data_IF_145078932827
#
_entry.id   IF_145078932827
#
_cell.length_a   1.000
_cell.length_b   1.000
_cell.length_c   1.000
_cell.angle_alpha   90.00
_cell.angle_beta   90.00
_cell.angle_gamma   90.00
#
_symmetry.space_group_name_H-M   'P 1'
#
loop_
_entity.id
_entity.type
_entity.pdbx_description
1 polymer ?
#
# COMPACT_ATOMS: atom_id res chain seq x y z
N UNK A 1 35.14 10.28 -0.35
CA UNK A 1 33.80 9.57 -0.94
C UNK A 1 35.06 8.72 -2.02
N UNK A 2 34.71 7.01 -1.60
CA UNK A 2 35.51 5.65 -2.61
C UNK A 2 34.15 6.06 -3.69
N UNK A 3 34.95 6.14 -4.77
CA UNK A 3 33.79 5.85 -5.82
C UNK A 3 33.94 4.14 -6.18
N UNK A 4 32.80 3.64 -5.71
CA UNK A 4 32.61 2.33 -5.78
C UNK A 4 32.55 1.96 -7.59
N UNK A 5 33.59 1.02 -7.94
CA UNK A 5 33.66 0.66 -9.53
C UNK A 5 31.91 0.40 -10.10
N UNK A 6 31.49 0.66 -10.79
CA UNK A 6 29.95 0.46 -11.46
C UNK A 6 29.57 -1.09 -10.84
N UNK A 7 30.82 -2.14 -11.67
CA UNK A 7 30.17 -3.46 -11.88
C UNK A 7 30.29 -4.48 -10.55
N UNK A 8 30.88 -3.51 -8.85
CA UNK A 8 30.84 -3.74 -7.65
C UNK A 8 28.93 -3.62 -7.21
N UNK A 9 28.78 -2.56 -7.57
CA UNK A 9 27.45 -1.92 -7.44
C UNK A 9 26.42 -2.93 -7.79
N UNK A 10 26.59 -3.49 -9.01
CA UNK A 10 25.72 -4.29 -9.85
C UNK A 10 25.84 -5.91 -8.61
N UNK A 11 26.57 -6.06 -8.69
CA UNK A 11 27.02 -7.11 -7.60
C UNK A 11 26.14 -7.15 -6.27
N UNK A 12 25.84 -5.81 -5.43
CA UNK A 12 26.24 -5.52 -4.12
C UNK A 12 24.27 -5.98 -4.00
N UNK A 13 24.21 -4.89 -5.64
CA UNK A 13 22.30 -4.93 -5.54
C UNK A 13 21.68 -6.28 -6.24
N UNK A 14 22.17 -7.03 -6.79
CA UNK A 14 22.29 -8.77 -7.05
C UNK A 14 21.78 -9.54 -5.75
N UNK A 15 23.13 -9.01 -4.99
CA UNK A 15 22.74 -10.21 -3.70
C UNK A 15 22.23 -9.50 -2.87
N UNK A 16 21.92 -8.25 -2.48
CA UNK A 16 20.91 -7.66 -2.02
C UNK A 16 19.50 -8.19 -2.33
N UNK A 17 18.96 -8.34 -3.69
CA UNK A 17 17.68 -8.75 -4.35
C UNK A 17 18.09 -9.90 -3.93
N UNK A 18 18.62 -10.69 -4.16
CA UNK A 18 18.50 -12.50 -3.44
C UNK A 18 17.94 -12.49 -2.01
N UNK A 19 19.08 -11.82 -1.57
CA UNK A 19 18.56 -11.38 -0.04
C UNK A 19 17.20 -11.54 0.59
N UNK A 20 16.82 -10.20 0.24
CA UNK A 20 15.14 -10.19 0.34
C UNK A 20 14.32 -10.86 0.07
N UNK A 21 14.55 -11.33 -1.25
CA UNK A 21 13.33 -12.95 -2.02
C UNK A 21 14.07 -14.17 -1.44
N UNK A 22 14.50 -14.20 -0.08
CA UNK A 22 14.80 -15.77 0.37
C UNK A 22 13.59 -16.28 0.60
N UNK A 23 13.36 -17.17 0.21
CA UNK A 23 11.91 -17.83 0.36
C UNK A 23 11.77 -18.31 1.67
N UNK A 24 12.78 -18.92 2.32
CA UNK A 24 12.54 -19.11 4.23
C UNK A 24 14.11 -19.01 4.87
N UNK A 25 13.87 -18.93 5.92
CA UNK A 25 15.00 -18.69 6.80
C UNK A 25 16.30 -19.51 6.35
N UNK A 26 16.48 -20.86 5.37
CA UNK A 26 17.72 -21.56 5.47
C UNK A 26 18.19 -20.50 4.62
N UNK A 27 17.79 -20.22 3.42
CA UNK A 27 17.73 -19.63 1.93
C UNK A 27 18.21 -18.43 2.33
N UNK A 28 17.36 -17.40 3.05
CA UNK A 28 18.23 -16.27 3.83
C UNK A 28 19.82 -16.32 4.72
N UNK A 29 19.84 -17.56 5.42
CA UNK A 29 20.90 -17.27 6.11
C UNK A 29 22.13 -17.42 5.55
N UNK A 30 22.06 -18.53 4.26
CA UNK A 30 23.07 -18.73 3.33
C UNK A 30 23.18 -17.33 2.26
N UNK A 31 21.92 -17.02 1.81
CA UNK A 31 22.24 -15.17 1.26
C UNK A 31 22.71 -14.82 1.71
N UNK A 32 22.75 -14.35 2.97
CA UNK A 32 23.34 -13.51 4.26
C UNK A 32 24.61 -13.34 4.04
N UNK A 33 25.50 -14.86 4.19
CA UNK A 33 26.90 -15.11 4.10
C UNK A 33 27.36 -14.85 3.10
N UNK A 34 26.82 -15.02 1.81
CA UNK A 34 26.90 -14.40 0.17
C UNK A 34 26.90 -13.23 0.08
N UNK A 35 26.15 -12.42 0.76
CA UNK A 35 25.90 -10.90 0.61
C UNK A 35 27.14 -9.99 1.32
N UNK A 36 27.49 -10.80 2.59
CA UNK A 36 27.96 -10.40 3.79
C UNK A 36 29.96 -10.52 2.73
N UNK A 37 30.44 -11.56 2.48
CA UNK A 37 31.26 -11.85 1.57
C UNK A 37 31.67 -11.09 0.20
N UNK A 38 30.07 -10.66 -0.16
CA UNK A 38 30.74 -9.45 -1.47
C UNK A 38 30.82 -7.86 -0.67
N UNK A 39 30.56 -7.78 0.10
CA UNK A 39 30.15 -6.57 0.91
C UNK A 39 31.63 -5.91 1.76
N UNK A 40 32.58 -7.85 1.84
CA UNK A 40 33.91 -7.51 2.37
C UNK A 40 34.44 -6.06 2.40
N UNK A 41 34.77 -5.51 1.24
CA UNK A 41 35.85 -4.43 0.71
C UNK A 41 34.69 -3.02 0.86
N UNK A 42 33.49 -2.82 1.67
CA UNK A 42 32.63 -2.13 1.93
C UNK A 42 32.33 -2.38 3.24
N UNK A 43 32.75 -2.26 4.42
CA UNK A 43 32.08 -2.99 5.61
C UNK A 43 31.46 -1.90 6.19
N UNK A 44 31.77 -0.29 6.28
CA UNK A 44 30.87 0.39 6.29
C UNK A 44 29.53 0.62 5.81
N UNK A 45 29.20 0.49 4.61
CA UNK A 45 28.12 -0.12 3.93
C UNK A 45 27.54 -1.21 4.49
N UNK A 46 27.76 -2.56 4.82
CA UNK A 46 27.71 -3.78 5.20
C UNK A 46 27.27 -3.45 6.92
N UNK A 47 27.47 -2.63 7.51
CA UNK A 47 27.54 -2.50 9.17
C UNK A 47 26.10 -1.66 9.03
N UNK A 48 26.38 -0.91 8.26
CA UNK A 48 24.77 -0.05 8.25
C UNK A 48 23.81 -0.58 7.79
N UNK A 49 24.07 -1.71 6.83
CA UNK A 49 22.50 -2.43 6.26
C UNK A 49 22.30 -3.50 7.56
N UNK A 50 23.42 -3.99 7.59
CA UNK A 50 23.10 -4.92 8.80
C UNK A 50 22.88 -4.78 10.24
N UNK A 51 23.50 -3.37 11.10
CA UNK A 51 22.52 -3.22 12.23
C UNK A 51 21.26 -2.11 12.11
N UNK A 52 21.14 -1.39 11.00
CA UNK A 52 20.22 -0.84 11.08
C UNK A 52 18.74 -1.27 10.43
N UNK A 53 19.30 -2.66 9.35
CA UNK A 53 18.26 -2.82 8.75
C UNK A 53 17.43 -4.50 9.18
N UNK A 54 18.90 -5.19 8.65
CA UNK A 54 18.59 -6.94 8.82
C UNK A 54 18.37 -7.08 9.74
N UNK A 55 19.20 -6.91 10.98
CA UNK A 55 18.69 -7.01 12.21
C UNK A 55 17.52 -6.82 13.06
N UNK A 56 16.69 -5.66 13.02
CA UNK A 56 16.02 -5.14 13.90
C UNK A 56 14.53 -5.29 12.91
N UNK A 57 14.77 -5.49 11.82
CA UNK A 57 13.36 -5.08 10.72
C UNK A 57 13.45 -6.03 9.51
N UNK A 58 14.43 -7.42 9.43
CA UNK A 58 14.11 -8.10 8.19
C UNK A 58 12.60 -8.66 8.10
N UNK A 59 12.45 -8.88 9.31
CA UNK A 59 11.06 -9.57 9.25
C UNK A 59 9.79 -8.78 7.95
N UNK A 60 10.08 -7.48 7.96
CA UNK A 60 9.26 -6.62 7.63
C UNK A 60 9.65 -6.35 6.22
N UNK A 61 9.95 -7.10 5.59
CA UNK A 61 10.46 -6.80 4.20
C UNK A 61 11.24 -7.91 3.55
N UNK A 62 12.32 -9.04 4.56
CA UNK A 62 12.18 -10.05 3.29
C UNK A 62 11.43 -11.38 3.35
N UNK A 63 11.12 -11.68 2.36
CA UNK A 63 10.40 -12.93 1.61
C UNK A 63 9.81 -13.63 2.88
N UNK A 64 10.84 -14.99 3.68
CA UNK A 64 10.93 -15.55 4.27
C UNK A 64 9.93 -15.30 5.41
N UNK A 65 9.80 -13.93 5.74
CA UNK A 65 9.19 -13.57 6.77
C UNK A 65 7.48 -12.70 6.32
N UNK A 66 7.84 -12.40 5.32
CA UNK A 66 6.58 -11.35 5.13
C UNK A 66 5.72 -12.44 4.03
N UNK A 67 5.74 -13.34 3.81
CA UNK A 67 5.07 -14.36 2.87
C UNK A 67 4.41 -15.29 3.83
N UNK A 68 4.72 -14.90 5.26
CA UNK A 68 3.96 -15.79 6.58
C UNK A 68 2.97 -14.84 6.57
N UNK A 69 2.76 -13.66 6.32
CA UNK A 69 1.45 -12.39 6.62
C UNK A 69 0.38 -11.93 5.53
N UNK A 70 -0.34 -11.70 5.59
CA UNK A 70 -1.58 -11.61 4.37
C UNK A 70 -1.46 -9.57 4.47
N UNK A 71 -0.75 -9.27 2.92
CA UNK A 71 -0.39 -8.16 2.36
C UNK A 71 -0.94 -7.70 1.26
N UNK A 72 -1.77 -8.65 0.70
CA UNK A 72 -2.24 -8.34 -0.69
C UNK A 72 -1.33 -7.98 -2.04
N UNK A 73 0.32 -8.25 -1.64
CA UNK A 73 1.20 -8.07 -2.46
C UNK A 73 1.46 -6.64 -2.40
N UNK A 74 1.57 -5.87 -1.31
CA UNK A 74 1.57 -4.56 -0.71
C UNK A 74 3.41 -4.83 0.34
N UNK A 75 4.01 -5.28 -1.27
CA UNK A 75 5.49 -5.45 -0.42
C UNK A 75 6.48 -4.15 0.00
N UNK A 76 6.22 -3.14 -1.38
CA UNK A 76 6.60 -2.19 -1.42
C UNK A 76 6.52 -0.61 -1.25
N UNK A 77 7.30 0.54 -1.06
CA UNK A 77 7.16 1.91 -1.14
C UNK A 77 5.85 1.96 -2.44
N UNK A 78 6.61 1.44 -3.41
CA UNK A 78 6.20 2.09 -4.52
C UNK A 78 5.00 2.89 -5.22
N UNK A 79 3.68 2.38 -4.06
CA UNK A 79 2.82 3.05 -4.23
C UNK A 79 2.61 4.86 -3.56
N UNK A 80 3.61 4.88 -2.41
CA UNK A 80 3.85 6.28 -1.86
C UNK A 80 4.48 6.85 -2.89
N UNK A 81 5.75 6.58 -3.68
CA UNK A 81 6.54 7.11 -4.78
C UNK A 81 5.61 7.72 -5.95
N UNK A 82 4.89 6.49 -6.04
CA UNK A 82 4.36 6.47 -7.59
C UNK A 82 2.90 7.94 -7.20
N UNK A 83 2.31 8.20 -6.01
CA UNK A 83 1.52 9.14 -5.95
C UNK A 83 2.12 10.28 -5.47
N UNK A 84 3.59 10.45 -5.09
CA UNK A 84 4.22 11.40 -5.07
C UNK A 84 4.61 11.71 -6.39
N UNK A 85 5.44 10.97 -7.02
CA UNK A 85 5.63 11.22 -8.91
C UNK A 85 3.96 11.30 -9.17
N UNK A 86 2.89 11.47 -9.49
CA UNK A 86 1.76 11.85 -10.10
C UNK A 86 1.33 13.14 -9.42
N UNK A 87 1.51 13.77 -8.20
CA UNK A 87 1.45 14.65 -7.44
C UNK A 87 1.98 15.78 -7.88
N UNK A 88 4.04 15.62 -8.01
CA UNK A 88 4.53 16.55 -8.54
C UNK A 88 3.91 16.45 -10.20
N UNK A 89 4.09 16.02 -10.77
CA UNK A 89 3.60 15.84 -12.41
C UNK A 89 2.78 16.76 -12.41
N UNK A 90 1.66 16.77 -12.11
CA UNK A 90 0.20 18.07 -12.36
C UNK A 90 0.77 18.94 -11.19
N UNK A 91 1.50 19.45 -10.17
CA UNK A 91 2.25 20.76 -9.64
C UNK A 91 2.73 21.44 -10.51
N UNK A 92 3.54 20.43 -11.35
CA UNK A 92 4.55 21.18 -12.21
C UNK A 92 5.80 21.56 -12.11
N UNK A 93 5.40 22.94 -10.67
CA UNK A 93 5.95 23.72 -10.53
C UNK A 93 5.73 24.60 -9.17
N UNK A 94 6.51 25.22 -8.31
CA UNK A 94 6.25 25.78 -7.00
C UNK A 94 6.23 27.23 -6.58
N UNK A 95 5.15 27.62 -7.13
CA UNK A 95 4.97 29.09 -7.80
C UNK A 95 3.54 29.40 -7.70
N UNK A 96 2.86 28.09 -7.81
CA UNK A 96 1.32 28.30 -7.39
C UNK A 96 0.89 29.48 -6.35
N UNK A 97 -0.26 29.39 -6.41
CA UNK A 97 -0.89 30.37 -5.13
C UNK A 97 -1.73 29.25 -4.29
N UNK A 98 -2.42 28.69 -2.91
CA UNK A 98 -2.68 28.18 -2.35
C UNK A 98 -4.06 27.32 -3.04
N UNK A 99 -4.80 28.04 -3.81
CA UNK A 99 -6.41 28.20 -4.03
C UNK A 99 -5.96 27.07 -5.21
N UNK A 100 -4.98 27.80 -6.14
CA UNK A 100 -4.41 26.52 -7.67
C UNK A 100 -3.55 25.48 -7.23
N UNK A 101 -3.27 25.24 -6.48
CA UNK A 101 -2.65 23.80 -6.20
C UNK A 101 -3.98 23.31 -5.06
N UNK A 102 -4.88 23.83 -4.63
CA UNK A 102 -6.14 23.00 -4.11
C UNK A 102 -6.93 22.75 -5.74
N UNK A 103 -7.45 23.25 -6.16
CA UNK A 103 -8.09 23.06 -7.63
C UNK A 103 -7.38 21.94 -8.24
N UNK A 104 -6.28 21.92 -8.70
CA UNK A 104 -4.89 20.80 -8.90
C UNK A 104 -5.09 19.45 -8.55
N UNK A 105 -5.38 19.60 -6.59
CA UNK A 105 -5.46 18.23 -6.21
C UNK A 105 -6.42 17.60 -6.06
N UNK A 106 -7.64 18.51 -6.43
CA UNK A 106 -9.20 18.51 -6.02
C UNK A 106 -9.93 17.69 -6.85
N UNK A 107 -8.99 18.08 -8.55
CA UNK A 107 -9.01 17.04 -9.51
C UNK A 107 -8.40 16.10 -9.79
N UNK A 108 -7.16 16.28 -9.56
CA UNK A 108 -6.63 14.81 -9.37
C UNK A 108 -7.67 13.89 -8.39
N UNK A 109 -7.61 13.63 -7.62
CA UNK A 109 -8.40 13.31 -6.39
C UNK A 109 -9.67 12.88 -6.94
N UNK A 110 -10.30 13.57 -8.12
CA UNK A 110 -11.91 12.94 -8.88
C UNK A 110 -11.43 12.43 -9.96
N UNK A 111 -10.24 12.89 -10.60
CA UNK A 111 -10.07 11.91 -11.25
C UNK A 111 -9.69 10.66 -11.16
N UNK A 112 -8.89 10.57 -10.35
CA UNK A 112 -8.59 8.63 -9.60
C UNK A 112 -9.89 8.30 -8.90
N UNK A 113 -10.72 9.00 -8.70
CA UNK A 113 -11.84 8.21 -8.06
C UNK A 113 -12.79 7.85 -9.21
N UNK A 114 -12.86 8.46 -10.26
CA UNK A 114 -13.59 8.16 -10.92
C UNK A 114 -12.89 7.04 -11.99
N UNK A 115 -11.59 6.97 -12.06
CA UNK A 115 -11.19 5.50 -12.68
C UNK A 115 -11.20 4.70 -11.96
N UNK A 116 -11.04 4.40 -10.56
CA UNK A 116 -11.50 3.64 -9.59
C UNK A 116 -12.36 3.00 -9.70
N UNK A 117 -13.60 4.00 -9.95
CA UNK A 117 -14.93 3.31 -9.87
C UNK A 117 -15.20 2.32 -11.76
N UNK A 118 -14.96 3.53 -12.28
CA UNK A 118 -14.68 2.33 -13.79
C UNK A 118 -14.29 1.99 -13.85
N UNK A 119 -12.93 1.35 -13.53
CA UNK A 119 -12.35 -0.05 -13.11
C UNK A 119 -12.92 -1.10 -11.88
N UNK A 120 -13.99 -1.07 -11.35
CA UNK A 120 -15.07 -1.88 -10.36
C UNK A 120 -15.56 -2.12 -11.35
N UNK A 121 -16.54 -1.58 -12.28
CA UNK A 121 -17.46 -1.71 -13.73
C UNK A 121 -17.23 -2.45 -14.15
N UNK A 122 -16.05 -2.14 -14.52
CA UNK A 122 -15.33 -3.32 -15.52
C UNK A 122 -15.29 -4.44 -15.31
N UNK A 123 -14.86 -4.62 -13.93
CA UNK A 123 -14.35 -5.80 -13.13
C UNK A 123 -15.97 -6.40 -13.40
N UNK A 124 -16.86 -5.63 -12.64
CA UNK A 124 -18.59 -6.51 -12.79
C UNK A 124 -18.80 -6.86 -14.16
N UNK A 125 -18.56 -6.08 -15.33
CA UNK A 125 -19.20 -5.92 -16.71
C UNK A 125 -18.77 -6.93 -17.67
N UNK A 126 -17.64 -6.63 -17.96
CA UNK A 126 -16.28 -7.11 -18.67
C UNK A 126 -16.58 -8.53 -18.51
N UNK A 127 -16.81 -9.50 -19.60
CA UNK A 127 -16.42 -10.74 -19.69
C UNK A 127 -15.25 -10.79 -20.28
N UNK A 128 -14.20 -11.60 -20.15
CA UNK A 128 -13.01 -11.68 -20.66
C UNK A 128 -12.86 -13.31 -21.12
N UNK A 129 -13.05 -13.55 -22.15
CA UNK A 129 -12.67 -14.94 -22.69
C UNK A 129 -11.82 -16.02 -21.82
N UNK A 130 -10.65 -15.48 -21.48
CA UNK A 130 -9.75 -16.68 -20.71
C UNK A 130 -10.39 -17.02 -19.36
N UNK A 131 -11.37 -16.25 -19.12
CA UNK A 131 -11.75 -16.73 -17.69
C UNK A 131 -13.59 -17.42 -18.05
N UNK A 132 -13.66 -17.74 -19.16
CA UNK A 132 -14.70 -18.39 -19.57
C UNK A 132 -15.27 -19.91 -18.86
N UNK A 133 -14.03 -20.59 -18.51
CA UNK A 133 -13.97 -21.80 -17.73
C UNK A 133 -14.48 -21.89 -16.82
N UNK A 134 -15.15 -23.00 -16.26
CA UNK A 134 -16.36 -23.59 -15.70
C UNK A 134 -15.47 -23.26 -14.19
N UNK A 135 -13.98 -23.02 -13.87
CA UNK A 135 -13.47 -22.82 -13.01
C UNK A 135 -14.34 -21.57 -12.17
N UNK A 136 -14.00 -20.17 -12.90
CA UNK A 136 -14.12 -18.54 -13.22
C UNK A 136 -15.29 -18.69 -12.65
N UNK A 137 -16.68 -19.84 -12.72
CA UNK A 137 -17.76 -19.06 -12.77
C UNK A 137 -18.49 -18.67 -11.78
N UNK A 138 -17.86 -19.26 -10.50
CA UNK A 138 -18.66 -17.86 -9.38
C UNK A 138 -17.99 -16.70 -9.01
N UNK A 139 -16.92 -16.57 -9.91
CA UNK A 139 -16.07 -15.29 -9.56
C UNK A 139 -16.04 -14.12 -10.58
N UNK A 140 -16.64 -14.16 -11.55
CA UNK A 140 -16.68 -13.70 -12.69
C UNK A 140 -17.97 -12.61 -12.23
N UNK A 141 -17.87 -11.43 -12.28
CA UNK A 141 -18.63 -10.42 -11.88
C UNK A 141 -18.91 -9.99 -10.55
N UNK A 142 -17.65 -10.47 -9.60
CA UNK A 142 -18.05 -10.25 -8.04
C UNK A 142 -16.20 -10.23 -7.80
N UNK A 143 -15.24 -10.71 -8.60
CA UNK A 143 -14.05 -10.48 -8.37
C UNK A 143 -13.33 -9.08 -8.46
N UNK A 144 -11.98 -8.51 -8.20
CA UNK A 144 -11.61 -7.76 -9.36
C UNK A 144 -11.00 -8.07 -10.47
N UNK A 145 -10.72 -7.68 -11.39
CA UNK A 145 -9.75 -8.52 -12.47
C UNK A 145 -8.35 -8.82 -11.57
N UNK A 146 -7.99 -7.89 -11.48
CA UNK A 146 -6.75 -8.14 -10.16
C UNK A 146 -6.72 -9.35 -9.16
N UNK A 147 -7.41 -9.55 -8.80
CA UNK A 147 -7.72 -11.16 -8.04
C UNK A 147 -7.96 -12.29 -9.15
N UNK A 148 -8.66 -12.30 -10.00
CA UNK A 148 -8.90 -13.02 -11.32
C UNK A 148 -7.52 -13.04 -11.63
N UNK A 149 -6.39 -12.33 -12.39
CA UNK A 149 -5.38 -12.18 -12.87
C UNK A 149 -4.53 -13.28 -12.24
N UNK A 150 -4.68 -12.97 -10.92
CA UNK A 150 -3.55 -13.83 -9.38
C UNK A 150 -4.05 -14.89 -9.82
N UNK A 151 -5.18 -15.70 -9.66
CA UNK A 151 -5.58 -16.63 -9.86
C UNK A 151 -5.55 -17.62 -11.36
N UNK A 152 -5.51 -16.89 -11.89
CA UNK A 152 -5.06 -17.46 -13.39
C UNK A 152 -3.39 -17.91 -13.46
N UNK A 153 -2.58 -17.11 -13.26
CA UNK A 153 -1.43 -17.58 -12.86
C UNK A 153 -1.13 -18.66 -12.09
N UNK A 154 -2.23 -18.70 -11.06
CA UNK A 154 -1.92 -19.94 -10.29
C UNK A 154 -2.52 -21.09 -11.18
N UNK A 155 -3.27 -21.03 -11.60
CA UNK A 155 -3.79 -22.06 -12.70
C UNK A 155 -3.01 -22.61 -14.05
N UNK A 156 -2.30 -21.38 -14.24
CA UNK A 156 -0.89 -21.65 -15.69
C UNK A 156 0.05 -22.81 -14.35
N UNK A 157 0.38 -22.41 -13.14
CA UNK A 157 1.39 -22.93 -12.41
C UNK A 157 0.67 -24.50 -12.47
N UNK A 158 -0.11 -25.10 -11.96
CA UNK A 158 -1.13 -26.18 -12.06
C UNK A 158 -0.17 -27.33 -12.89
N UNK A 159 -0.31 -27.05 -14.27
CA UNK A 159 0.44 -27.81 -15.05
C UNK A 159 2.33 -27.93 -14.47
N UNK A 160 2.68 -27.89 -13.50
CA UNK A 160 3.89 -27.62 -13.12
C UNK A 160 3.72 -28.53 -11.28
N UNK A 161 3.01 -27.67 -10.64
CA UNK A 161 2.70 -28.19 -9.56
C UNK A 161 1.19 -29.06 -9.33
N UNK A 162 1.35 -30.30 -8.74
CA UNK A 162 0.61 -31.49 -8.44
C UNK A 162 -0.44 -31.05 -6.94
N UNK A 163 -0.89 -31.87 -6.67
CA UNK A 163 -1.58 -31.40 -5.72
C UNK A 163 -0.89 -31.29 -4.59
N UNK A 164 0.35 -31.41 -4.41
CA UNK A 164 1.35 -31.60 -3.09
C UNK A 164 1.64 -30.17 -3.02
N UNK A 165 1.35 -29.74 -1.49
CA UNK A 165 1.21 -28.93 -1.32
C UNK A 165 3.08 -28.08 -1.11
N UNK A 166 3.95 -29.64 -0.38
CA UNK A 166 5.24 -28.99 -0.76
C UNK A 166 5.86 -28.10 -1.75
N UNK A 167 5.77 -28.80 -3.21
CA UNK A 167 5.91 -28.23 -4.10
C UNK A 167 5.13 -26.75 -4.65
N UNK A 168 3.91 -26.46 -3.74
CA UNK A 168 3.31 -25.45 -4.15
C UNK A 168 3.55 -24.68 -3.40
N UNK A 169 3.90 -24.29 -2.12
CA UNK A 169 4.42 -23.85 -0.89
C UNK A 169 3.13 -22.90 -0.47
N UNK A 170 2.13 -22.51 -1.54
CA UNK A 170 0.73 -21.60 -0.89
C UNK A 170 0.68 -20.21 -0.40
N UNK A 171 1.99 -19.70 -0.94
CA UNK A 171 2.69 -18.52 -0.30
C UNK A 171 1.37 -17.29 -1.22
N UNK A 172 0.67 -17.71 -1.99
CA UNK A 172 -0.70 -16.87 -2.39
C UNK A 172 -1.52 -17.12 -1.42
N UNK A 173 -1.99 -18.05 -0.75
CA UNK A 173 -3.01 -18.28 -0.06
C UNK A 173 -3.18 -17.28 1.30
N UNK A 174 -1.84 -17.34 1.80
CA UNK A 174 -1.38 -16.42 3.09
C UNK A 174 -1.20 -15.07 2.46
N UNK A 175 -0.79 -14.78 1.97
CA UNK A 175 -0.16 -13.35 1.25
C UNK A 175 -1.48 -12.62 0.91
N UNK A 176 -2.49 -13.00 -0.23
CA UNK A 176 -3.24 -12.34 -1.12
C UNK A 176 -4.52 -13.28 -0.30
N UNK A 177 -4.51 -13.92 0.20
CA UNK A 177 -5.98 -14.94 0.71
C UNK A 177 -6.48 -15.42 -0.41
N UNK A 178 -5.79 -16.27 -1.77
CA UNK A 178 -6.53 -16.26 -2.84
C UNK A 178 -5.82 -18.34 -2.98
N UNK A 179 -6.76 -18.84 -3.55
CA UNK A 179 -6.51 -20.44 -4.15
C UNK A 179 -4.96 -20.82 -4.58
N UNK A 180 -4.31 -21.05 -3.90
CA UNK A 180 -3.18 -21.77 -4.33
C UNK A 180 -3.26 -22.42 -5.76
N UNK A 181 -2.22 -23.04 -7.14
CA UNK A 181 -2.03 -23.88 -7.75
C UNK A 181 -2.83 -25.44 -6.94
N UNK A 182 -2.34 -25.55 -5.97
CA UNK A 182 -2.96 -27.34 -5.05
C UNK A 182 -3.89 -27.21 -4.90
N UNK A 183 -4.82 -25.50 -4.21
CA UNK A 183 -6.49 -25.91 -4.25
C UNK A 183 -7.08 -25.96 -5.65
N UNK A 184 -6.47 -25.09 -6.36
CA UNK A 184 -7.15 -24.80 -7.93
C UNK A 184 -7.59 -26.49 -9.00
N UNK A 185 -5.89 -27.38 -8.49
CA UNK A 185 -5.76 -28.25 -9.00
C UNK A 185 -7.04 -29.49 -8.25
N UNK A 186 -7.22 -29.34 -7.04
CA UNK A 186 -8.21 -29.98 -6.43
C UNK A 186 -9.55 -29.66 -7.03
N UNK A 187 -9.50 -28.80 -7.51
CA UNK A 187 -11.27 -28.28 -7.60
C UNK A 187 -11.10 -28.23 -9.54
N UNK A 188 -10.31 -28.73 -10.06
CA UNK A 188 -10.04 -28.82 -11.22
C UNK A 188 -10.48 -30.84 -11.66
N UNK A 189 -9.96 -31.23 -10.50
CA UNK A 189 -10.60 -32.74 -10.59
C UNK A 189 -11.97 -33.25 -10.41
N UNK A 190 -12.81 -32.15 -9.98
CA UNK A 190 -14.26 -32.13 -9.48
C UNK A 190 -14.83 -31.06 -10.41
N UNK A 191 -15.82 -31.78 -10.94
CA UNK A 191 -16.58 -30.44 -11.63
C UNK A 191 -17.07 -29.41 -10.66
N UNK A 192 -16.55 -28.62 -10.10
CA UNK A 192 -16.69 -27.67 -9.33
C UNK A 192 -16.11 -26.61 -9.67
N UNK A 193 -16.37 -25.40 -9.32
CA UNK A 193 -16.05 -24.08 -9.40
C UNK A 193 -15.43 -24.01 -7.95
N UNK A 194 -14.35 -22.87 -8.45
CA UNK A 194 -13.56 -22.12 -6.88
C UNK A 194 -14.83 -21.63 -6.48
N UNK A 195 -14.49 -22.02 -4.97
CA UNK A 195 -16.21 -21.22 -4.29
C UNK A 195 -15.91 -19.85 -3.95
N UNK A 196 -16.85 -19.22 -3.36
CA UNK A 196 -16.11 -17.91 -3.24
C UNK A 196 -15.70 -17.51 -1.39
N UNK A 197 -16.16 -18.48 -0.50
CA UNK A 197 -15.66 -18.53 0.32
C UNK A 197 -14.14 -19.06 0.51
N UNK A 198 -13.43 -19.12 -0.16
CA UNK A 198 -12.52 -19.83 -0.72
C UNK A 198 -11.24 -18.31 -0.97
N UNK A 199 -12.03 -17.13 -0.53
CA UNK A 199 -11.51 -15.88 -1.49
C UNK A 199 -11.61 -14.94 -0.44
N UNK A 200 -10.27 -14.35 -0.16
CA UNK A 200 -10.84 -13.22 1.00
C UNK A 200 -11.44 -12.22 0.21
N UNK A 201 -12.60 -11.91 1.41
CA UNK A 201 -13.47 -10.58 0.47
C UNK A 201 -12.76 -9.40 0.40
N UNK A 202 -11.78 -9.05 0.70
CA UNK A 202 -10.71 -7.50 0.51
C UNK A 202 -11.02 -7.64 -1.39
N UNK A 203 -10.73 -8.97 -2.49
CA UNK A 203 -11.57 -9.20 -3.18
C UNK A 203 -12.45 -8.75 -3.78
N UNK A 204 -13.21 -8.84 -3.34
CA UNK A 204 -15.04 -8.82 -3.99
C UNK A 204 -15.37 -6.95 -3.59
N UNK A 205 -14.43 -6.72 -2.99
CA UNK A 205 -15.21 -4.72 -2.89
C UNK A 205 -14.51 -4.03 -3.90
N UNK A 206 -15.75 -4.32 -4.58
CA UNK A 206 -16.14 -3.70 -5.61
C UNK A 206 -16.30 -2.38 -6.16
N UNK A 207 -16.53 -1.60 -4.47
CA UNK A 207 -17.68 -0.18 -4.49
C UNK A 207 -16.99 0.48 -3.29
N UNK A 208 -17.16 1.33 -3.47
CA UNK A 208 -16.96 2.90 -2.22
C UNK A 208 -17.59 2.63 -1.28
N UNK A 209 -19.35 2.22 -1.54
CA UNK A 209 -19.91 2.34 -0.51
C UNK A 209 -19.98 0.79 0.74
N UNK A 210 -19.88 1.44 1.97
CA UNK A 210 -19.90 0.33 2.85
C UNK A 210 -20.83 -0.62 2.75
N UNK A 211 -21.31 -1.29 2.29
CA UNK A 211 -22.47 -2.26 2.53
C UNK A 211 -23.04 -2.60 3.60
N UNK A 212 -24.44 -1.79 3.76
CA UNK A 212 -25.26 -1.61 4.93
C UNK A 212 -25.80 -3.11 5.12
N UNK A 213 -25.55 -4.30 3.45
CA UNK A 213 -25.92 -5.89 3.52
C UNK A 213 -25.15 -6.77 4.12
N UNK A 214 -23.91 -6.08 3.99
CA UNK A 214 -23.35 -7.23 5.31
C UNK A 214 -23.68 -6.97 6.65
N UNK A 215 -24.34 -7.98 6.91
CA UNK A 215 -24.68 -8.12 8.52
C UNK A 215 -23.84 -7.65 9.34
N UNK A 216 -24.26 -6.29 10.23
CA UNK A 216 -23.01 -5.93 10.70
C UNK A 216 -23.25 -6.28 11.98
N UNK A 217 -22.38 -7.49 12.38
CA UNK A 217 -22.21 -7.90 13.68
C UNK A 217 -22.30 -6.91 14.47
N UNK A 218 -23.69 -7.05 15.41
CA UNK A 218 -24.02 -5.57 16.04
C UNK A 218 -22.74 -4.66 16.47
N UNK A 219 -22.10 -3.62 15.73
CA UNK A 219 -20.95 -2.53 15.87
C UNK A 219 -21.55 -1.97 16.93
N UNK A 220 -20.97 -2.21 18.05
CA UNK A 220 -21.68 -1.61 19.61
C UNK A 220 -20.47 -0.57 19.81
N UNK A 221 -20.89 0.48 19.98
CA UNK A 221 -19.75 1.64 20.39
C UNK A 221 -19.57 1.75 21.81
N UNK A 222 -20.68 1.08 22.51
CA UNK A 222 -20.92 1.28 24.01
C UNK A 222 -19.24 0.79 24.87
N UNK A 223 -18.32 0.01 24.33
CA UNK A 223 -16.85 -0.28 24.83
C UNK A 223 -15.91 1.04 24.59
N UNK A 224 -15.73 1.32 23.71
CA UNK A 224 -15.31 2.62 23.57
C UNK A 224 -15.71 3.98 24.40
N UNK A 225 -17.16 4.23 24.31
CA UNK A 225 -17.57 5.03 25.07
C UNK A 225 -17.60 4.85 26.25
N UNK A 226 -17.37 3.60 27.13
CA UNK A 226 -17.03 3.87 28.75
C UNK A 226 -15.34 3.76 29.14
N UNK A 227 -15.00 3.00 27.58
CA UNK A 227 -13.24 3.51 28.37
C UNK A 227 -13.18 5.52 28.24
N UNK A 228 -13.98 5.61 27.10
CA UNK A 228 -13.13 7.33 26.97
C UNK A 228 -14.32 8.40 28.24
N UNK A 229 -15.35 7.54 28.98
CA UNK A 229 -15.89 8.29 29.88
C UNK A 229 -14.95 7.94 31.20
N UNK A 230 -14.16 6.74 31.46
CA UNK A 230 -13.10 6.13 32.25
C UNK A 230 -11.91 7.36 32.49
N UNK A 231 -11.35 7.72 31.18
CA UNK A 231 -10.36 8.37 31.00
C UNK A 231 -10.79 10.01 30.66
N UNK A 232 -12.30 10.53 30.81
CA UNK A 232 -12.37 11.50 30.98
C UNK A 232 -12.21 12.23 32.35
N UNK A 233 -12.92 11.18 33.39
CA UNK A 233 -12.74 11.10 34.77
C UNK A 233 -11.34 11.23 35.25
N UNK A 234 -10.55 10.74 35.08
CA UNK A 234 -8.95 10.27 35.48
C UNK A 234 -8.28 12.00 35.01
N UNK A 235 -9.11 12.57 34.31
CA UNK A 235 -8.31 14.19 33.40
C UNK A 235 -8.60 14.81 34.46
N UNK A 236 -7.48 16.35 34.52
CA UNK A 236 -7.77 17.53 34.71
C UNK A 236 -8.15 18.09 34.08
N UNK A 237 -8.85 19.43 34.51
CA UNK A 237 -9.89 20.26 34.14
C UNK A 237 -9.27 20.68 32.76
N UNK A 238 -8.43 21.25 32.66
CA UNK A 238 -8.17 21.72 31.14
C UNK A 238 -8.34 20.26 30.05
N UNK A 239 -7.92 19.02 30.76
CA UNK A 239 -7.84 17.63 30.08
C UNK A 239 -9.36 17.54 29.88
N UNK A 240 -10.22 18.02 30.69
CA UNK A 240 -11.86 17.48 30.62
C UNK A 240 -12.33 18.77 29.26
N UNK A 241 -12.37 19.72 29.68
CA UNK A 241 -12.35 20.83 28.58
C UNK A 241 -11.94 20.17 27.09
N UNK A 242 -10.73 19.91 26.96
CA UNK A 242 -10.14 19.45 25.64
C UNK A 242 -10.90 18.78 25.06
N UNK A 243 -11.43 17.22 25.83
CA UNK A 243 -11.87 15.74 25.73
C UNK A 243 -13.52 16.22 25.16
N UNK A 244 -14.16 17.38 26.14
CA UNK A 244 -15.28 17.28 25.83
C UNK A 244 -15.48 18.18 24.70
N UNK A 245 -14.85 19.09 24.19
CA UNK A 245 -14.59 19.68 22.80
C UNK A 245 -14.60 18.75 21.93
N UNK A 246 -13.81 17.83 21.67
CA UNK A 246 -13.61 16.83 20.55
C UNK A 246 -15.04 16.04 20.33
N UNK A 247 -15.64 15.64 21.68
CA UNK A 247 -16.60 14.46 21.71
C UNK A 247 -17.71 15.32 20.82
N UNK A 248 -17.44 16.53 21.20
CA UNK A 248 -18.77 17.57 20.82
C UNK A 248 -18.32 17.57 19.42
N UNK A 249 -17.65 17.56 18.96
CA UNK A 249 -17.46 18.05 17.48
C UNK A 249 -17.86 16.40 16.55
N UNK A 250 -17.47 15.71 17.37
CA UNK A 250 -17.88 13.90 16.90
C UNK A 250 -19.31 14.02 16.86
N UNK A 251 -19.97 14.20 17.88
CA UNK A 251 -22.22 14.20 18.00
C UNK A 251 -22.22 15.55 17.31
N UNK A 252 -21.68 16.45 16.97
CA UNK A 252 -22.96 18.00 16.55
C UNK A 252 -21.50 18.42 15.56
N UNK A 253 -21.39 17.38 14.20
CA UNK A 253 -20.34 17.99 13.47
C UNK A 253 -21.27 19.12 12.61
N UNK A 254 -22.65 19.54 12.66
CA UNK A 254 -22.99 20.42 12.19
C UNK A 254 -22.65 21.83 12.91
N UNK A 255 -22.54 21.75 13.96
CA UNK A 255 -21.90 22.62 15.04
C UNK A 255 -20.60 23.78 14.79
N UNK A 256 -19.77 22.60 14.58
CA UNK A 256 -18.34 22.75 13.96
C UNK A 256 -18.13 23.46 12.69
N UNK A 257 -18.75 24.69 13.04
CA UNK A 257 -18.41 25.72 11.24
C UNK A 257 -17.31 25.72 11.44
N UNK A 258 -16.19 26.06 10.61
CA UNK A 258 -15.10 26.04 9.44
C UNK A 258 -15.42 28.05 9.33
N UNK A 259 -15.99 28.54 10.01
CA UNK A 259 -15.70 30.12 9.85
C UNK A 259 -13.80 30.27 9.73
N UNK A 260 -13.78 30.82 8.51
CA UNK A 260 -12.96 31.44 7.92
C UNK A 260 -12.39 32.63 8.93
N UNK A 261 -11.06 32.49 9.87
CA UNK A 261 -10.59 33.35 10.35
C UNK A 261 -10.96 34.95 10.16
N UNK A 262 -11.23 35.55 11.16
CA UNK A 262 -11.82 37.40 11.11
C UNK A 262 -10.22 37.67 9.96
N UNK A 263 -10.75 38.42 9.22
CA UNK A 263 -10.03 39.17 8.40
C UNK A 263 -8.47 39.20 9.22
N UNK A 264 -7.10 39.44 8.30
CA UNK A 264 -6.15 39.79 9.24
C UNK A 264 -6.09 41.31 9.03
N UNK A 265 -5.90 41.67 10.11
CA UNK A 265 -5.76 43.38 10.24
C UNK A 265 -4.70 43.87 9.58
N UNK A 266 -4.64 44.84 8.69
CA UNK A 266 -3.45 45.09 8.36
C UNK A 266 -2.60 45.68 9.10
N UNK A 267 -1.45 44.89 9.46
CA UNK A 267 0.07 45.30 9.96
C UNK A 267 0.68 45.39 9.04
N UNK A 268 1.39 46.84 9.38
CA UNK A 268 2.57 47.21 8.25
C UNK A 268 3.86 45.69 7.95
N UNK A 269 3.44 44.98 7.05
CA UNK A 269 4.43 43.95 6.58
C UNK A 269 5.79 45.13 6.25
N UNK A 270 7.09 44.18 6.78
CA UNK A 270 8.69 44.90 6.43
C UNK A 270 8.83 44.95 4.71
N UNK A 271 9.56 45.72 4.37
CA UNK A 271 9.85 46.20 2.73
C UNK A 271 10.10 44.87 1.77
N UNK A 272 9.63 44.52 0.68
CA UNK A 272 10.25 43.51 -0.03
C UNK A 272 11.69 44.01 -0.82
N UNK A 273 12.18 42.90 -0.37
CA UNK A 273 13.74 43.14 -1.22
C UNK A 273 13.07 43.18 -2.39
N UNK A 274 13.89 43.82 -3.35
CA UNK A 274 13.73 43.36 -5.51
C UNK A 274 13.93 41.77 -5.51
N UNK A 275 12.91 41.28 -6.35
CA UNK A 275 13.03 39.97 -7.07
C UNK A 275 14.35 39.82 -8.12
N UNK A 276 15.33 39.17 -7.79
CA UNK A 276 16.64 38.88 -8.81
C UNK A 276 15.53 37.87 -9.60
N UNK A 277 15.87 37.90 -10.36
CA UNK A 277 15.59 36.88 -11.68
C UNK A 277 15.66 35.76 -11.34
N UNK A 278 14.75 34.54 -10.33
CA UNK A 278 15.52 33.22 -10.89
C UNK A 278 14.65 32.69 -11.44
N UNK A 279 15.97 31.76 -12.00
CA UNK A 279 15.65 30.68 -13.11
C UNK A 279 14.91 30.41 -13.25
N UNK A 280 14.07 29.56 -14.53
CA UNK A 280 12.95 28.66 -14.54
C UNK A 280 14.08 27.31 -14.19
N UNK A 281 15.03 27.14 -13.97
CA UNK A 281 15.34 26.00 -13.49
C UNK A 281 15.50 25.30 -11.81
N UNK A 282 15.04 26.84 -10.94
CA UNK A 282 15.21 26.62 -9.78
C UNK A 282 13.56 26.92 -9.00
N UNK A 283 12.78 26.37 -10.21
CA UNK A 283 11.68 26.35 -9.99
C UNK A 283 11.04 24.96 -10.33
N UNK A 284 11.91 24.09 -10.25
CA UNK A 284 11.31 23.07 -10.78
C UNK A 284 11.22 21.93 -9.82
N UNK A 285 10.06 21.03 -9.74
CA UNK A 285 9.94 20.33 -8.73
C UNK A 285 10.37 18.67 -9.21
N UNK A 286 11.22 18.84 -10.56
CA UNK A 286 11.95 17.46 -10.85
C UNK A 286 13.52 18.19 -10.30
N UNK A 287 13.97 16.58 -9.48
CA UNK A 287 15.13 16.57 -9.52
C UNK A 287 16.41 16.04 -10.35
N UNK A 288 17.50 16.65 -10.65
CA UNK A 288 18.66 15.93 -11.60
C UNK A 288 18.20 14.92 -11.41
N UNK A 289 18.79 13.91 -12.57
CA UNK A 289 18.63 12.34 -12.71
C UNK A 289 20.03 12.56 -11.45
N UNK A 290 19.89 11.02 -10.65
CA UNK A 290 21.37 10.73 -9.13
C UNK A 290 21.93 10.01 -10.27
N UNK A 291 23.29 10.05 -10.24
CA UNK A 291 24.42 9.39 -11.04
C UNK A 291 24.68 8.70 -10.15
#
# INVERSE_FOLDING_TARGET
MTVFPKKKQVQIMEAWEALIYSYDEAQYYMKLAIFEGICSSCSIFYDYVHEQWLIPHKERFVEAWTNRVMHFGNTTTQRVESAHWSLKRILQDSIGDICSVWETINSMIVLQHNEIIASFEKSIIQKVHRYSNRLYANLRGVLSKNAIDHIAAEYDRVKYVSIDQTECRCTIRTTHGLPCACEIARYSMIPRSIPLDAIHGWWSKLTFHVDASSQPSELSVKHEIDVIVKKFEELDVPGKISLKGKLREIAYPSTTSMFPPVAKVKTKGAPKKDKSKVSKRDKSTKRDPSW
#
